data_IF_642625449888
#
_entry.id   IF_642625449888
#
_cell.length_a   1.000
_cell.length_b   1.000
_cell.length_c   1.000
_cell.angle_alpha   90.00
_cell.angle_beta   90.00
_cell.angle_gamma   90.00
#
_symmetry.space_group_name_H-M   'P 1'
#
loop_
_entity.id
_entity.type
_entity.pdbx_description
1 polymer ?
#
# COMPACT_ATOMS: atom_id res chain seq x y z
N UNK A 1 12.30 5.69 12.46
CA UNK A 1 11.83 5.19 11.26
C UNK A 1 10.44 5.37 11.61
N UNK A 2 9.16 5.82 10.48
CA UNK A 2 7.65 6.04 10.68
C UNK A 2 7.40 5.65 9.49
N UNK A 3 6.40 4.50 9.65
CA UNK A 3 5.58 4.05 8.72
C UNK A 3 4.27 5.94 8.44
N UNK A 4 3.84 5.79 7.05
CA UNK A 4 2.85 6.55 7.04
C UNK A 4 2.11 5.87 5.41
N UNK A 5 1.27 5.28 5.65
CA UNK A 5 0.52 4.80 5.00
C UNK A 5 -0.21 5.43 3.63
N UNK A 6 0.06 5.15 2.17
CA UNK A 6 -0.55 5.69 1.05
C UNK A 6 -1.91 5.13 0.92
N UNK A 7 -2.78 5.81 0.40
CA UNK A 7 -4.22 5.36 0.03
C UNK A 7 -4.35 5.63 -1.50
N UNK A 8 -3.46 6.18 -2.22
CA UNK A 8 -3.11 6.64 -3.84
C UNK A 8 -4.58 7.07 -4.58
N UNK A 9 -5.19 6.32 -5.51
CA UNK A 9 -6.47 7.16 -6.17
C UNK A 9 -7.52 7.65 -4.91
N UNK A 10 -7.70 6.78 -3.80
CA UNK A 10 -8.89 7.29 -2.98
C UNK A 10 -9.03 7.99 -2.24
N UNK A 11 -7.85 8.77 -2.41
CA UNK A 11 -7.96 10.42 -2.07
C UNK A 11 -9.41 10.64 -2.91
N UNK A 12 -9.50 10.50 -3.97
CA UNK A 12 -11.02 11.92 -4.40
C UNK A 12 -12.19 10.90 -3.40
N UNK A 13 -11.85 9.83 -3.20
CA UNK A 13 -13.30 9.48 -2.15
C UNK A 13 -13.30 9.96 -1.18
N UNK A 14 -12.10 10.49 -0.46
CA UNK A 14 -12.24 10.30 1.22
C UNK A 14 -11.95 12.28 1.11
N UNK A 15 -13.08 12.88 1.70
CA UNK A 15 -12.87 14.22 1.28
C UNK A 15 -12.35 14.82 2.24
N UNK A 16 -12.03 14.31 3.73
CA UNK A 16 -11.20 14.64 4.71
C UNK A 16 -9.62 14.16 4.75
N UNK A 17 -9.19 13.63 3.87
CA UNK A 17 -7.61 13.31 3.41
C UNK A 17 -7.49 13.71 2.44
N UNK A 18 -6.90 14.46 1.98
CA UNK A 18 -6.66 15.19 0.82
C UNK A 18 -5.19 14.92 0.67
N UNK A 19 -4.45 15.17 -0.57
CA UNK A 19 -3.17 14.80 -1.14
C UNK A 19 -2.37 16.05 -0.28
N UNK A 20 -3.11 17.56 -0.50
CA UNK A 20 -2.54 18.87 0.54
C UNK A 20 -2.40 18.02 2.12
N UNK A 21 -3.51 17.43 2.75
CA UNK A 21 -3.34 16.82 3.64
C UNK A 21 -2.16 15.87 4.36
N UNK A 22 -2.67 14.97 3.61
CA UNK A 22 -0.96 13.90 3.32
C UNK A 22 0.40 14.54 2.97
N UNK A 23 0.46 15.39 2.45
CA UNK A 23 1.84 16.05 2.24
C UNK A 23 2.19 16.75 3.60
N UNK A 24 1.08 17.66 4.28
CA UNK A 24 1.65 18.07 5.35
C UNK A 24 2.08 17.51 6.77
N UNK A 25 0.61 16.20 6.45
CA UNK A 25 1.26 15.24 7.90
C UNK A 25 2.45 14.47 8.05
N UNK A 26 3.51 14.18 6.44
CA UNK A 26 4.58 13.87 6.35
C UNK A 26 5.85 15.31 6.52
N UNK A 27 5.13 16.42 6.22
CA UNK A 27 6.47 17.73 6.68
C UNK A 27 5.97 17.92 7.95
N UNK A 28 5.21 17.77 8.84
CA UNK A 28 4.84 17.29 10.02
C UNK A 28 6.30 16.94 11.03
N UNK A 29 6.68 16.02 10.53
CA UNK A 29 8.03 15.14 10.88
C UNK A 29 9.45 16.03 10.09
N UNK A 30 9.59 16.88 10.60
CA UNK A 30 10.90 17.92 10.38
C UNK A 30 12.21 17.10 10.65
N UNK A 31 12.28 16.48 11.75
CA UNK A 31 13.29 15.13 12.12
C UNK A 31 14.09 14.80 11.33
N UNK A 32 12.97 14.23 10.10
CA UNK A 32 12.97 12.82 9.47
C UNK A 32 13.07 13.62 7.94
N UNK A 33 14.31 13.61 7.48
CA UNK A 33 14.64 13.87 5.86
C UNK A 33 14.34 12.95 5.26
N UNK A 34 14.42 12.38 5.09
CA UNK A 34 14.17 11.51 3.80
C UNK A 34 13.15 10.18 4.10
N UNK A 35 12.78 10.13 3.11
CA UNK A 35 11.51 9.47 2.31
C UNK A 35 11.86 8.48 1.98
N UNK A 36 11.65 7.00 2.06
CA UNK A 36 11.59 5.94 1.29
C UNK A 36 9.94 5.38 0.69
N UNK A 37 9.97 5.61 -0.98
CA UNK A 37 8.47 4.95 -0.68
C UNK A 37 8.92 3.45 -1.40
N UNK A 38 7.94 2.47 -1.05
CA UNK A 38 7.04 1.22 -1.32
C UNK A 38 7.26 0.90 -2.88
N UNK A 39 7.16 1.95 -3.63
CA UNK A 39 6.33 2.08 -4.66
C UNK A 39 7.61 1.84 -5.79
N UNK A 40 7.72 1.87 -7.07
CA UNK A 40 8.65 1.69 -8.05
C UNK A 40 8.55 3.54 -8.66
N UNK A 41 9.56 3.75 -9.61
CA UNK A 41 9.34 5.17 -9.86
C UNK A 41 8.72 5.44 -10.69
N UNK A 42 8.53 4.63 -11.71
CA UNK A 42 7.55 4.18 -13.08
C UNK A 42 6.13 4.31 -12.82
N UNK A 43 5.88 3.19 -11.60
CA UNK A 43 4.71 3.29 -11.44
C UNK A 43 3.90 4.75 -10.96
N UNK A 44 4.75 5.62 -10.27
CA UNK A 44 4.38 6.93 -9.40
C UNK A 44 4.70 8.03 -10.33
N UNK A 45 5.23 7.87 -11.27
CA UNK A 45 5.68 9.16 -12.37
C UNK A 45 5.35 9.01 -14.07
N UNK A 46 4.63 7.47 -14.32
CA UNK A 46 4.39 6.78 -15.23
C UNK A 46 2.64 6.53 -15.45
N UNK A 47 2.45 6.21 -14.39
CA UNK A 47 1.48 5.14 -14.10
C UNK A 47 0.72 5.92 -13.12
N UNK A 48 0.79 6.92 -12.71
CA UNK A 48 -0.22 8.07 -11.63
C UNK A 48 -0.18 7.14 -10.33
N UNK A 49 0.31 5.84 -10.02
CA UNK A 49 -0.14 5.07 -8.79
C UNK A 49 1.05 5.84 -7.69
N UNK A 50 -0.36 5.70 -6.73
CA UNK A 50 0.32 6.81 -5.11
C UNK A 50 0.93 8.94 -5.67
N UNK A 51 -0.64 8.93 -5.88
CA UNK A 51 -0.80 10.53 -6.41
C UNK A 51 -0.11 11.42 -5.11
N UNK A 52 -0.49 10.63 -4.31
CA UNK A 52 0.28 11.76 -2.83
C UNK A 52 1.14 11.69 -3.35
N UNK A 53 2.18 10.74 -3.75
CA UNK A 53 4.37 10.63 -3.23
C UNK A 53 4.21 11.68 -4.33
N UNK A 54 3.38 11.56 -5.60
CA UNK A 54 3.47 13.03 -6.87
C UNK A 54 3.43 14.06 -6.11
N UNK A 55 2.63 14.49 -5.46
CA UNK A 55 2.34 15.56 -4.44
C UNK A 55 3.26 16.35 -3.69
N UNK A 56 3.99 14.90 -2.79
CA UNK A 56 5.23 15.35 -1.83
C UNK A 56 6.29 15.53 -2.59
N UNK A 57 6.81 14.90 -3.75
CA UNK A 57 7.48 14.73 -5.03
C UNK A 57 7.83 16.49 -5.22
N UNK A 58 6.74 17.23 -5.52
CA UNK A 58 6.75 18.27 -6.34
C UNK A 58 6.70 19.52 -5.08
N UNK A 59 7.09 18.87 -3.56
CA UNK A 59 7.00 20.08 -2.40
C UNK A 59 8.22 20.49 -2.29
N UNK A 60 9.48 19.17 -2.71
CA UNK A 60 10.66 19.24 -2.84
C UNK A 60 11.31 19.45 -1.34
N UNK A 61 10.69 19.34 -0.05
CA UNK A 61 10.94 19.69 0.96
C UNK A 61 11.90 18.40 1.68
N UNK A 62 11.97 17.18 0.99
CA UNK A 62 12.51 16.06 1.41
C UNK A 62 13.06 15.36 0.57
N UNK A 63 13.89 14.34 0.87
CA UNK A 63 14.50 13.55 -0.52
C UNK A 63 13.76 12.41 -0.43
N UNK A 64 13.30 12.02 -1.91
CA UNK A 64 12.47 10.69 -1.95
C UNK A 64 13.39 9.56 -2.53
N UNK A 65 13.12 8.44 -1.75
CA UNK A 65 13.81 6.82 -2.81
C UNK A 65 12.78 6.16 -2.75
N UNK A 66 12.38 5.32 -4.15
CA UNK A 66 11.44 4.18 -4.50
C UNK A 66 12.45 3.06 -4.67
N UNK A 67 11.73 1.76 -3.47
CA UNK A 67 12.01 0.62 -3.22
C UNK A 67 10.87 -0.18 -3.87
N UNK A 68 9.89 -0.09 -4.26
CA UNK A 68 8.91 -0.66 -4.75
C UNK A 68 9.30 -1.75 -6.01
N UNK A 69 8.77 -2.95 -6.26
CA UNK A 69 8.75 -3.52 -7.39
C UNK A 69 7.88 -3.23 -8.42
N UNK A 70 7.67 -3.28 -10.11
CA UNK A 70 7.05 -2.84 -10.99
C UNK A 70 5.36 -3.07 -10.98
N UNK A 71 4.73 -2.43 -10.58
CA UNK A 71 3.03 -3.28 -9.86
C UNK A 71 2.51 -3.11 -11.52
N UNK A 72 2.92 -2.87 -12.49
CA UNK A 72 2.21 -3.09 -13.79
C UNK A 72 2.15 -4.97 -13.86
N UNK A 73 3.70 -5.21 -14.15
CA UNK A 73 3.97 -6.36 -13.91
C UNK A 73 3.38 -7.64 -13.14
N UNK A 74 2.91 -6.95 -11.96
CA UNK A 74 2.21 -7.31 -10.56
C UNK A 74 0.55 -7.68 -11.04
N UNK A 75 0.12 -6.86 -11.42
CA UNK A 75 -1.08 -5.94 -12.31
C UNK A 75 -1.62 -7.24 -13.13
N UNK A 76 -0.72 -7.39 -14.05
CA UNK A 76 -0.70 -8.45 -14.95
C UNK A 76 -0.76 -10.25 -14.44
N UNK A 77 0.03 -10.29 -13.72
CA UNK A 77 0.00 -11.64 -13.25
C UNK A 77 -0.88 -11.82 -11.95
N UNK A 78 -1.48 -10.98 -11.79
CA UNK A 78 -3.05 -11.37 -11.01
C UNK A 78 -4.13 -10.98 -11.47
N UNK A 79 -4.18 -11.07 -12.84
CA UNK A 79 -5.09 -10.80 -13.43
C UNK A 79 -4.75 -12.27 -14.57
N UNK A 80 -4.01 -12.64 -14.94
CA UNK A 80 -3.31 -14.53 -15.57
C UNK A 80 -4.16 -15.04 -14.66
N UNK A 81 -3.65 -14.91 -12.97
CA UNK A 81 -4.48 -15.90 -12.09
C UNK A 81 -5.94 -15.82 -12.22
N UNK A 82 -6.20 -14.81 -11.89
CA UNK A 82 -8.12 -14.85 -12.52
C UNK A 82 -8.29 -15.56 -13.40
N UNK A 83 -7.83 -15.28 -14.32
CA UNK A 83 -8.32 -15.55 -15.88
C UNK A 83 -7.96 -16.94 -16.10
N UNK A 84 -7.38 -18.02 -15.63
CA UNK A 84 -6.98 -19.13 -15.48
C UNK A 84 -8.33 -19.82 -14.55
N UNK A 85 -8.70 -19.31 -13.95
CA UNK A 85 -9.97 -19.92 -13.27
C UNK A 85 -11.36 -19.31 -13.40
N UNK A 86 -11.19 -18.65 -14.41
CA UNK A 86 -12.62 -17.80 -14.34
C UNK A 86 -13.73 -18.71 -15.00
N UNK A 87 -13.50 -20.11 -15.38
CA UNK A 87 -14.65 -21.06 -15.70
C UNK A 87 -15.21 -22.19 -14.25
N UNK A 88 -13.65 -21.84 -13.06
CA UNK A 88 -14.42 -22.86 -12.14
C UNK A 88 -15.26 -22.09 -11.15
N UNK A 89 -16.57 -22.44 -10.77
CA UNK A 89 -17.80 -22.15 -10.05
C UNK A 89 -17.27 -21.80 -9.10
N UNK A 90 -16.70 -22.52 -8.35
CA UNK A 90 -16.12 -22.12 -6.73
C UNK A 90 -15.75 -21.05 -6.87
N UNK A 91 -14.61 -21.21 -7.60
CA UNK A 91 -13.50 -19.89 -7.69
C UNK A 91 -14.53 -18.37 -8.03
N UNK A 92 -15.90 -18.66 -8.97
CA UNK A 92 -16.76 -17.78 -9.07
C UNK A 92 -17.08 -17.27 -7.91
N UNK A 93 -17.65 -17.90 -7.27
CA UNK A 93 -18.60 -18.05 -5.90
C UNK A 93 -17.70 -16.82 -5.37
N UNK A 94 -16.58 -17.62 -4.75
CA UNK A 94 -15.44 -16.93 -3.58
C UNK A 94 -15.40 -15.39 -4.00
N UNK A 95 -14.63 -15.12 -5.51
CA UNK A 95 -14.47 -13.80 -6.35
C UNK A 95 -15.82 -12.96 -5.91
N UNK A 96 -16.95 -13.59 -5.90
CA UNK A 96 -17.88 -12.50 -5.90
C UNK A 96 -18.46 -11.84 -4.25
N UNK A 97 -17.77 -13.28 -3.66
CA UNK A 97 -17.73 -12.90 -1.74
C UNK A 97 -16.72 -11.68 -1.21
N UNK A 98 -15.84 -11.94 -2.34
CA UNK A 98 -14.29 -10.90 -1.77
C UNK A 98 -14.74 -9.68 -2.65
N UNK A 99 -15.53 -9.50 -3.93
CA UNK A 99 -16.04 -8.21 -4.42
C UNK A 99 -17.46 -7.66 -3.45
N UNK A 100 -17.97 -8.43 -2.40
CA UNK A 100 -19.39 -7.65 -1.55
C UNK A 100 -18.26 -7.61 -0.61
N UNK A 101 -17.16 -7.79 -0.38
CA UNK A 101 -16.75 -7.93 0.68
C UNK A 101 -15.58 -6.50 0.43
N UNK A 102 -14.95 -6.40 -0.53
CA UNK A 102 -13.80 -5.19 -0.60
C UNK A 102 -14.75 -3.91 -0.68
N UNK A 103 -16.02 -3.96 -1.58
CA UNK A 103 -17.42 -3.06 -1.42
C UNK A 103 -17.94 -2.41 0.35
N UNK A 104 -17.55 -3.17 0.94
CA UNK A 104 -18.10 -2.95 2.88
C UNK A 104 -16.92 -2.49 2.99
N UNK A 105 -15.60 -2.87 2.72
CA UNK A 105 -14.50 -2.51 3.83
C UNK A 105 -14.17 -0.94 3.54
N UNK A 106 -14.37 -0.65 2.02
CA UNK A 106 -14.32 0.86 1.44
C UNK A 106 -15.13 1.61 1.59
N UNK A 107 -16.50 1.23 1.63
CA UNK A 107 -17.67 2.05 2.64
C UNK A 107 -17.21 2.33 3.82
N UNK A 108 -16.75 1.20 5.06
CA UNK A 108 -16.47 1.75 5.54
C UNK A 108 -15.12 2.34 6.40
N UNK A 109 -14.54 2.31 5.27
CA UNK A 109 -12.99 3.02 5.27
C UNK A 109 -13.16 5.02 5.16
N UNK A 110 -14.20 4.58 4.24
CA UNK A 110 -14.11 6.07 3.66
C UNK A 110 -14.84 6.77 4.24
N UNK A 111 -15.76 6.60 5.24
CA UNK A 111 -16.09 6.84 6.79
C UNK A 111 -15.61 7.36 7.66
N UNK A 112 -14.54 6.03 8.12
CA UNK A 112 -13.31 6.32 9.07
C UNK A 112 -12.30 7.09 8.86
N UNK A 113 -11.83 7.32 7.97
CA UNK A 113 -10.90 7.58 7.54
C UNK A 113 -10.42 9.23 7.57
N UNK A 114 -11.12 9.94 8.50
CA UNK A 114 -11.17 11.64 8.59
C UNK A 114 -9.95 12.46 9.21
N UNK A 115 -9.15 11.26 9.06
CA UNK A 115 -7.45 11.89 9.52
C UNK A 115 -6.36 10.93 9.14
N UNK A 116 -5.27 11.36 9.02
CA UNK A 116 -3.77 10.67 8.91
C UNK A 116 -3.83 9.64 10.18
N UNK A 117 -3.84 9.69 10.93
CA UNK A 117 -3.73 9.45 11.81
C UNK A 117 -4.77 7.72 12.01
N UNK A 118 -5.83 8.03 11.55
CA UNK A 118 -6.91 7.05 11.38
C UNK A 118 -7.00 6.47 10.51
N UNK A 119 -5.78 6.92 9.14
CA UNK A 119 -5.78 5.98 7.76
C UNK A 119 -4.39 5.12 8.31
N UNK A 120 -3.41 5.88 9.30
CA UNK A 120 -2.52 4.94 10.19
C UNK A 120 -2.61 4.17 10.87
N UNK A 121 -3.95 3.83 11.37
CA UNK A 121 -4.16 3.24 12.81
C UNK A 121 -4.28 1.35 12.97
N UNK A 122 -4.24 0.92 13.69
CA UNK A 122 -4.50 -0.75 13.82
C UNK A 122 -5.65 -1.31 13.52
N UNK A 123 -6.45 -0.10 13.41
CA UNK A 123 -7.97 -0.41 12.69
C UNK A 123 -7.93 -0.59 11.18
N UNK A 124 -7.33 0.35 10.43
CA UNK A 124 -6.54 0.34 8.99
C UNK A 124 -6.00 -1.44 9.26
N UNK A 125 -4.51 -1.26 9.69
CA UNK A 125 -4.30 -2.29 9.33
C UNK A 125 -4.77 -4.10 9.89
N UNK A 126 -5.75 -4.21 10.39
CA UNK A 126 -6.52 -4.90 10.92
C UNK A 126 -7.52 -5.56 9.85
N UNK A 127 -8.17 -4.32 9.71
CA UNK A 127 -9.16 -4.99 8.40
C UNK A 127 -8.57 -5.69 7.14
N UNK A 128 -7.02 -4.93 6.40
CA UNK A 128 -6.10 -5.29 5.62
C UNK A 128 -5.78 -6.65 5.72
N UNK A 129 -5.14 -6.86 7.14
CA UNK A 129 -5.06 -8.14 7.52
C UNK A 129 -5.60 -9.01 7.55
N UNK A 130 -6.78 -8.68 7.89
CA UNK A 130 -8.01 -10.00 7.51
C UNK A 130 -8.98 -9.81 6.04
N UNK A 131 -8.66 -9.33 5.23
CA UNK A 131 -8.76 -8.75 3.88
C UNK A 131 -7.80 -9.43 3.07
N UNK A 132 -6.57 -9.22 3.27
CA UNK A 132 -5.41 -10.34 2.92
C UNK A 132 -5.62 -11.79 2.83
N UNK A 133 -5.73 -12.35 4.37
CA UNK A 133 -6.24 -13.47 4.96
C UNK A 133 -7.08 -13.96 4.21
N UNK A 134 -8.30 -13.85 4.27
CA UNK A 134 -9.07 -14.04 3.49
C UNK A 134 -9.38 -14.57 1.93
N UNK A 135 -8.29 -13.48 1.39
CA UNK A 135 -8.18 -14.03 -0.55
C UNK A 135 -7.27 -14.66 -0.72
N UNK A 136 -5.53 -14.84 0.44
CA UNK A 136 -5.01 -15.74 0.50
C UNK A 136 -5.63 -17.27 0.83
N UNK A 137 -6.77 -17.63 1.55
CA UNK A 137 -7.59 -18.80 1.93
C UNK A 137 -8.21 -18.65 0.57
N UNK A 138 -8.84 -18.04 0.05
CA UNK A 138 -9.20 -18.46 -1.60
C UNK A 138 -8.69 -18.59 -2.96
N UNK A 139 -7.43 -17.88 -2.95
CA UNK A 139 -7.07 -18.02 -3.94
C UNK A 139 -5.24 -17.66 -3.54
N UNK A 140 -4.86 -18.69 -2.83
CA UNK A 140 -3.41 -18.80 -2.67
C UNK A 140 -2.12 -18.62 -3.25
N UNK A 141 -2.21 -18.21 -4.37
CA UNK A 141 -1.29 -18.21 -5.67
C UNK A 141 -1.01 -16.63 -5.59
N UNK A 142 -2.17 -16.35 -5.50
CA UNK A 142 -1.88 -14.57 -5.49
C UNK A 142 -0.77 -13.96 -3.85
N UNK A 143 -1.17 -14.94 -3.12
CA UNK A 143 -0.23 -14.23 -1.89
C UNK A 143 0.99 -15.03 -2.14
N UNK A 144 1.42 -16.73 -2.85
CA UNK A 144 2.47 -17.03 -2.80
C UNK A 144 3.79 -16.52 -4.05
N UNK A 145 3.20 -15.92 -5.22
CA UNK A 145 3.85 -15.21 -6.67
C UNK A 145 3.50 -13.85 -6.38
N UNK A 146 2.65 -13.15 -5.59
CA UNK A 146 2.90 -11.87 -5.82
C UNK A 146 2.72 -11.33 -4.73
N UNK A 147 1.92 -11.34 -3.63
CA UNK A 147 2.57 -10.49 -1.95
C UNK A 147 3.47 -10.60 -1.28
N UNK A 148 3.82 -12.08 -1.02
CA UNK A 148 5.29 -12.32 -0.52
C UNK A 148 6.47 -11.96 -0.93
N UNK A 149 6.36 -12.19 -2.47
CA UNK A 149 7.59 -11.76 -3.16
C UNK A 149 8.04 -10.60 -3.07
N UNK A 150 6.57 -9.67 -3.59
CA UNK A 150 6.86 -7.92 -3.37
C UNK A 150 6.97 -7.47 -2.16
N UNK A 151 6.25 -8.16 -0.65
CA UNK A 151 6.47 -8.05 0.63
C UNK A 151 8.17 -7.54 0.62
N UNK A 152 8.85 -9.09 0.47
CA UNK A 152 10.70 -9.42 0.65
C UNK A 152 11.19 -8.14 -0.62
N UNK A 153 10.93 -7.96 -1.57
CA UNK A 153 11.66 -7.24 -1.92
C UNK A 153 11.41 -5.93 -1.49
N UNK A 154 10.68 -5.29 -1.41
CA UNK A 154 10.14 -4.09 -0.73
C UNK A 154 11.47 -3.91 0.57
N UNK A 155 10.80 -5.06 1.42
CA UNK A 155 11.62 -4.85 2.93
C UNK A 155 13.33 -5.40 2.27
N UNK A 156 13.91 -5.78 1.30
CA UNK A 156 15.26 -5.80 1.55
C UNK A 156 15.59 -4.70 0.55
N UNK A 157 14.89 -3.75 -0.54
CA UNK A 157 15.29 -2.82 -0.85
C UNK A 157 15.21 -1.56 0.26
N UNK A 158 14.26 -1.55 1.01
CA UNK A 158 14.21 -0.17 2.02
C UNK A 158 15.43 -0.49 3.42
N UNK A 159 15.92 -1.74 3.58
CA UNK A 159 17.41 -2.04 4.39
C UNK A 159 18.59 -2.05 3.85
N UNK A 160 18.78 -1.44 2.34
CA UNK A 160 19.51 -1.41 1.44
C UNK A 160 19.94 0.20 1.48
N UNK A 161 18.68 0.76 1.88
CA UNK A 161 18.79 2.65 2.21
C UNK A 161 19.58 2.90 3.06
N UNK A 162 20.64 3.88 2.52
CA UNK A 162 21.88 4.20 4.57
C UNK A 162 20.52 5.17 5.05
N UNK A 163 20.42 4.61 6.66
CA UNK A 163 19.98 5.61 7.24
C UNK A 163 18.59 5.73 7.16
N UNK A 164 17.71 4.59 6.74
CA UNK A 164 16.44 3.76 6.67
C UNK A 164 15.72 3.70 8.24
N UNK A 165 16.11 3.57 9.11
CA UNK A 165 15.93 3.83 10.41
C UNK A 165 15.42 4.89 11.10
N UNK A 166 16.07 6.26 10.36
CA UNK A 166 15.76 7.86 10.37
C UNK A 166 14.96 8.07 8.92
N UNK A 167 13.92 7.37 8.70
CA UNK A 167 13.50 7.70 7.40
C UNK A 167 11.85 7.53 7.74
N UNK A 168 11.05 8.48 7.07
CA UNK A 168 9.55 8.06 6.78
C UNK A 168 9.69 7.03 5.41
N UNK A 169 8.67 5.93 5.81
CA UNK A 169 8.40 4.37 5.05
C UNK A 169 7.02 5.07 4.75
N UNK A 170 7.38 4.96 3.05
CA UNK A 170 5.87 5.39 2.64
C UNK A 170 5.28 4.11 2.44
N UNK A 171 4.04 3.50 2.48
CA UNK A 171 3.34 2.20 1.94
C UNK A 171 2.20 2.29 1.81
N UNK A 172 1.52 1.28 0.86
CA UNK A 172 0.59 1.33 0.39
C UNK A 172 -0.39 1.07 1.59
N UNK A 173 -1.36 1.47 2.32
CA UNK A 173 -2.37 1.16 3.40
C UNK A 173 -2.69 -0.31 3.21
N UNK A 174 -2.51 -1.00 2.05
CA UNK A 174 -3.28 -2.85 2.33
C UNK A 174 -1.78 -3.40 2.88
N UNK A 175 -0.43 -3.28 2.48
CA UNK A 175 1.00 -3.70 2.96
C UNK A 175 1.52 -3.32 3.89
N UNK A 176 1.65 -1.74 4.33
CA UNK A 176 1.65 -1.54 5.20
C UNK A 176 2.03 -2.15 6.80
N UNK A 177 0.88 -3.11 7.26
CA UNK A 177 1.25 -3.86 8.12
C UNK A 177 2.40 -5.15 8.40
N UNK A 178 2.24 -5.34 6.73
CA UNK A 178 3.23 -6.62 6.25
C UNK A 178 4.95 -6.29 6.39
N UNK A 179 4.74 -5.01 6.03
CA UNK A 179 6.40 -4.47 5.40
C UNK A 179 6.92 -3.92 7.35
N UNK A 180 6.12 -3.28 7.79
CA UNK A 180 6.62 -2.74 9.26
C UNK A 180 6.59 -3.92 9.71
N UNK A 181 5.88 -5.27 10.32
CA UNK A 181 6.43 -5.95 10.75
C UNK A 181 7.76 -6.86 10.49
N UNK A 182 7.65 -6.92 8.72
CA UNK A 182 9.08 -7.48 8.58
C UNK A 182 10.54 -7.14 8.84
N UNK A 183 10.05 -5.78 8.93
CA UNK A 183 11.38 -4.55 9.06
C UNK A 183 11.82 -4.62 10.65
N UNK A 184 10.54 -4.47 11.81
CA UNK A 184 10.82 -4.95 13.04
C UNK A 184 11.51 -6.10 13.28
N UNK A 185 11.44 -7.28 12.74
CA UNK A 185 11.61 -8.59 13.38
C UNK A 185 13.14 -8.69 13.07
N UNK A 186 13.90 -7.66 13.02
CA UNK A 186 15.43 -7.02 13.01
C UNK A 186 16.21 -6.57 13.24
#
# INVERSE_FOLDING_TARGET
MRFIATIGKHHKDIGKYSEEVFVDYVNSFPELNAIVASYSRDDVFKHGLGTEILALSKSGKKNLTFCGPDMTAMNKSYEDILQQRKEDPDFVTRKNILEMMDTTIWAYLSAYWTSPEKVNSDVSDSIFSARRLMISSFVPEVDDKIWAPSIKHITENIKKQKDYRNSIILVDVQNKFYIEKKLEEH
#
